data_IF_243087446446
#
_entry.id   IF_243087446446
#
_cell.length_a   1.000
_cell.length_b   1.000
_cell.length_c   1.000
_cell.angle_alpha   90.00
_cell.angle_beta   90.00
_cell.angle_gamma   90.00
#
_symmetry.space_group_name_H-M   'P 1'
#
loop_
_entity.id
_entity.type
_entity.pdbx_description
1 polymer ?
#
# COMPACT_ATOMS: atom_id res chain seq x y z
N UNK A 1 -89.07 8.51 5.54
CA UNK A 1 -88.04 9.75 6.32
C UNK A 1 -87.09 9.03 6.63
N UNK A 2 -85.94 8.54 5.74
CA UNK A 2 -84.50 7.79 6.15
C UNK A 2 -83.70 8.47 7.14
N UNK A 3 -83.19 7.24 8.05
CA UNK A 3 -81.77 7.63 9.06
C UNK A 3 -80.92 6.61 8.55
N UNK A 4 -79.91 7.05 7.44
CA UNK A 4 -78.86 6.36 7.36
C UNK A 4 -77.76 7.05 7.54
N UNK A 5 -76.79 6.50 8.96
CA UNK A 5 -76.04 6.73 9.68
C UNK A 5 -74.51 6.48 9.49
N UNK A 6 -74.41 7.55 8.76
CA UNK A 6 -72.63 7.54 7.95
C UNK A 6 -71.65 7.95 9.30
N UNK A 7 -70.83 6.33 9.24
CA UNK A 7 -69.59 6.37 10.27
C UNK A 7 -68.35 7.83 9.12
N UNK A 8 -68.16 8.72 9.75
CA UNK A 8 -67.19 9.65 9.47
C UNK A 8 -65.60 8.88 9.81
N UNK A 9 -65.25 7.95 9.00
CA UNK A 9 -63.49 7.82 8.78
C UNK A 9 -62.78 8.94 8.77
N UNK A 10 -62.20 9.84 9.57
CA UNK A 10 -60.83 10.62 9.58
C UNK A 10 -59.75 9.87 8.83
N UNK A 11 -59.78 9.78 7.70
CA UNK A 11 -58.39 9.61 6.69
C UNK A 11 -57.22 11.01 7.23
N UNK A 12 -56.39 10.70 8.08
CA UNK A 12 -54.90 11.33 8.19
C UNK A 12 -54.14 11.38 7.29
N UNK A 13 -54.20 12.44 6.38
CA UNK A 13 -53.17 12.62 5.65
C UNK A 13 -51.72 12.55 6.24
N UNK A 14 -50.88 11.25 5.95
CA UNK A 14 -49.68 11.01 6.45
C UNK A 14 -49.16 12.20 5.25
N UNK A 15 -48.80 12.99 5.10
CA UNK A 15 -47.84 14.25 4.16
C UNK A 15 -46.65 13.13 4.91
N UNK A 16 -46.10 12.67 3.79
CA UNK A 16 -44.41 11.76 4.15
C UNK A 16 -44.02 13.41 3.98
N UNK A 17 -42.99 13.92 4.89
CA UNK A 17 -41.93 14.53 4.85
C UNK A 17 -40.60 13.88 4.61
N UNK A 18 -40.50 14.07 2.87
CA UNK A 18 -39.33 13.77 1.63
C UNK A 18 -38.14 14.27 2.78
N UNK A 19 -37.64 13.40 3.67
CA UNK A 19 -36.50 13.28 4.37
C UNK A 19 -35.26 13.73 3.14
N UNK A 20 -34.89 14.79 2.82
CA UNK A 20 -33.54 14.74 2.03
C UNK A 20 -32.82 14.37 3.07
N UNK A 21 -32.08 13.21 2.29
CA UNK A 21 -30.97 12.38 2.48
C UNK A 21 -29.73 13.99 3.06
N UNK A 22 -28.88 14.15 4.07
CA UNK A 22 -28.14 15.26 3.64
C UNK A 22 -27.02 14.11 2.96
N UNK A 23 -26.57 14.44 1.75
CA UNK A 23 -25.34 14.28 1.01
C UNK A 23 -24.18 14.35 2.26
N UNK A 24 -23.52 13.28 2.00
CA UNK A 24 -21.99 13.15 2.53
C UNK A 24 -21.22 14.12 2.33
N UNK A 25 -20.79 15.38 2.58
CA UNK A 25 -19.93 15.92 2.31
C UNK A 25 -18.85 15.11 2.13
N UNK A 26 -17.98 15.52 0.50
CA UNK A 26 -16.52 15.49 0.85
C UNK A 26 -15.50 16.42 0.95
N UNK A 27 -14.36 16.06 1.06
CA UNK A 27 -13.61 16.80 1.44
C UNK A 27 -12.63 17.29 1.02
N UNK A 28 -12.24 16.88 -0.57
CA UNK A 28 -11.37 17.25 -1.79
C UNK A 28 -11.57 17.00 -2.88
N UNK A 29 -10.97 17.58 -3.79
CA UNK A 29 -11.56 17.04 -4.94
C UNK A 29 -10.04 15.96 -5.70
N UNK A 30 -9.47 15.49 -6.47
CA UNK A 30 -8.78 14.99 -7.31
C UNK A 30 -8.84 15.48 -8.63
N UNK A 31 -8.24 16.87 -9.58
CA UNK A 31 -8.22 17.12 -10.70
C UNK A 31 -7.60 15.59 -11.14
N UNK A 32 -7.48 14.88 -12.07
CA UNK A 32 -7.39 13.67 -12.99
C UNK A 32 -6.86 14.20 -14.39
N UNK A 33 -5.73 14.36 -14.93
CA UNK A 33 -5.21 14.63 -16.16
C UNK A 33 -4.33 13.73 -16.69
N UNK A 34 -4.84 12.77 -17.57
CA UNK A 34 -4.17 11.69 -18.75
C UNK A 34 -3.76 11.78 -19.22
N UNK A 35 -2.63 11.40 -19.95
CA UNK A 35 -1.57 11.18 -21.12
C UNK A 35 -2.03 10.21 -22.31
N UNK A 36 -2.47 10.90 -23.67
CA UNK A 36 -3.28 10.15 -24.55
C UNK A 36 -2.44 9.42 -25.16
N UNK A 37 -0.71 9.44 -24.70
CA UNK A 37 0.29 8.13 -25.64
C UNK A 37 -0.10 7.12 -24.97
N UNK A 38 0.23 7.19 -23.07
CA UNK A 38 0.20 6.08 -22.88
C UNK A 38 -1.31 5.30 -22.65
N UNK A 39 -2.89 6.01 -22.43
CA UNK A 39 -3.50 5.15 -22.84
C UNK A 39 -3.87 4.14 -23.96
N UNK A 40 -3.09 5.03 -25.14
CA UNK A 40 -3.90 4.45 -26.43
C UNK A 40 -2.00 2.85 -26.53
N UNK A 41 -1.51 3.46 -25.77
CA UNK A 41 -0.01 1.87 -26.03
C UNK A 41 0.40 1.46 -24.89
N UNK A 42 -1.38 -0.01 -24.97
CA UNK A 42 -1.40 -0.99 -24.18
C UNK A 42 -2.17 -2.09 -25.10
N UNK A 43 -2.03 -3.45 -24.21
CA UNK A 43 -2.69 -3.99 -24.99
C UNK A 43 -4.72 -3.97 -25.43
N UNK A 44 -4.98 -2.89 -25.30
CA UNK A 44 -6.26 -2.67 -25.33
C UNK A 44 -6.32 -1.90 -26.37
N UNK A 45 -7.60 -1.55 -27.10
CA UNK A 45 -7.89 -1.13 -27.77
C UNK A 45 -8.18 0.85 -27.35
N UNK A 46 -7.95 1.40 -28.36
CA UNK A 46 -7.98 2.88 -28.13
C UNK A 46 -8.67 3.87 -29.79
N UNK A 47 -9.75 4.49 -29.63
CA UNK A 47 -10.08 5.38 -30.35
C UNK A 47 -10.28 7.09 -30.51
N UNK A 48 -9.76 7.59 -31.36
CA UNK A 48 -9.54 9.03 -31.67
C UNK A 48 -11.06 9.03 -31.68
N UNK A 49 -11.35 10.85 -31.16
CA UNK A 49 -12.97 11.29 -31.14
C UNK A 49 -13.19 11.66 -32.64
N UNK A 50 -14.20 11.59 -32.99
CA UNK A 50 -14.52 12.01 -34.63
C UNK A 50 -13.98 13.31 -34.69
N UNK A 51 -13.62 14.14 -34.35
CA UNK A 51 -13.19 15.62 -34.27
C UNK A 51 -11.76 15.41 -34.54
N UNK A 52 -11.31 13.91 -34.54
CA UNK A 52 -9.85 13.31 -34.97
C UNK A 52 -8.93 13.34 -33.96
N UNK A 53 -7.41 12.85 -34.27
CA UNK A 53 -6.37 12.72 -33.40
C UNK A 53 -6.42 13.92 -32.31
N UNK A 54 -6.65 13.86 -30.56
CA UNK A 54 -6.01 14.96 -29.96
C UNK A 54 -5.01 15.49 -29.97
N UNK A 55 -4.81 16.34 -29.13
CA UNK A 55 -3.45 17.12 -29.37
C UNK A 55 -2.38 16.15 -28.63
N UNK A 56 -1.07 16.44 -28.61
CA UNK A 56 -0.03 15.86 -27.94
C UNK A 56 0.01 16.13 -26.50
N UNK A 57 -1.09 16.47 -25.51
CA UNK A 57 -1.30 17.32 -24.34
C UNK A 57 -1.80 16.35 -23.68
N UNK A 58 -1.51 16.48 -22.36
CA UNK A 58 -2.87 15.66 -21.28
C UNK A 58 -4.39 16.33 -21.30
N UNK A 59 -5.17 15.41 -21.37
CA UNK A 59 -6.42 15.90 -21.10
C UNK A 59 -7.01 15.26 -20.11
N UNK A 60 -8.49 16.13 -19.87
CA UNK A 60 -8.72 16.02 -18.54
C UNK A 60 -9.53 14.22 -18.44
N UNK A 61 -8.84 13.89 -17.62
CA UNK A 61 -10.10 12.52 -17.11
C UNK A 61 -11.04 12.80 -16.14
N UNK A 62 -11.15 13.41 -14.96
CA UNK A 62 -11.83 14.00 -14.16
C UNK A 62 -11.59 15.19 -12.98
N UNK A 63 -12.69 15.66 -12.39
CA UNK A 63 -12.60 16.30 -11.10
C UNK A 63 -13.60 15.66 -10.21
N UNK A 64 -12.72 14.83 -9.34
CA UNK A 64 -13.51 13.78 -8.43
C UNK A 64 -13.56 14.00 -6.68
N UNK A 65 -14.85 14.06 -6.22
CA UNK A 65 -14.72 14.66 -4.88
C UNK A 65 -14.61 12.92 -4.17
N UNK A 66 -13.33 13.37 -3.32
CA UNK A 66 -12.65 12.15 -2.49
C UNK A 66 -13.10 13.10 -0.47
N UNK A 67 -12.72 11.52 -0.28
CA UNK A 67 -12.38 12.07 1.87
C UNK A 67 -11.30 11.80 2.14
N UNK A 68 -10.80 12.25 2.98
CA UNK A 68 -9.53 12.35 3.89
C UNK A 68 -9.12 10.67 4.15
N UNK A 69 -9.82 10.11 4.11
CA UNK A 69 -9.93 8.76 4.63
C UNK A 69 -9.66 7.40 2.59
N UNK A 70 -9.36 8.19 2.04
CA UNK A 70 -8.88 7.52 0.36
C UNK A 70 -9.91 7.08 0.23
N UNK A 71 -11.04 7.07 0.58
CA UNK A 71 -12.33 6.23 -0.13
C UNK A 71 -13.26 7.53 -1.10
N UNK A 72 -13.54 7.22 -1.72
CA UNK A 72 -14.65 8.30 -2.31
C UNK A 72 -16.31 8.17 -2.90
N UNK A 73 -17.03 9.23 -2.73
CA UNK A 73 -18.36 9.05 -3.01
C UNK A 73 -18.48 8.85 -4.29
N UNK A 74 -19.56 7.93 -5.09
CA UNK A 74 -20.23 7.96 -6.29
C UNK A 74 -21.49 7.63 -6.52
N UNK A 75 -21.96 8.37 -7.58
CA UNK A 75 -23.47 7.95 -8.25
C UNK A 75 -24.06 8.68 -7.20
N UNK A 76 -24.21 10.01 -6.61
CA UNK A 76 -24.85 10.65 -5.56
C UNK A 76 -26.15 10.67 -5.86
N UNK A 77 -26.45 11.48 -6.60
CA UNK A 77 -27.83 11.78 -7.17
C UNK A 77 -28.17 11.33 -8.68
N UNK A 78 -29.08 10.17 -8.10
CA UNK A 78 -29.46 9.96 -9.79
C UNK A 78 -30.72 10.60 -10.32
N UNK A 79 -31.35 11.70 -9.87
CA UNK A 79 -32.11 12.19 -10.60
C UNK A 79 -31.75 13.60 -11.13
N UNK A 80 -30.03 13.51 -10.50
CA UNK A 80 -29.09 15.03 -11.48
C UNK A 80 -28.74 13.95 -12.78
N UNK A 81 -29.60 14.29 -14.01
CA UNK A 81 -29.18 13.59 -15.03
C UNK A 81 -28.32 14.46 -15.88
N UNK A 82 -26.87 14.08 -16.80
CA UNK A 82 -26.52 14.94 -17.12
C UNK A 82 -27.22 15.64 -18.59
N UNK A 83 -27.12 16.79 -18.45
CA UNK A 83 -27.78 17.80 -19.14
C UNK A 83 -27.31 18.65 -20.28
N UNK A 84 -27.22 18.16 -21.74
CA UNK A 84 -25.94 18.65 -22.80
C UNK A 84 -26.24 20.22 -22.76
N UNK A 85 -27.47 20.58 -22.65
CA UNK A 85 -27.83 22.50 -23.05
C UNK A 85 -27.40 23.41 -22.04
N UNK A 86 -26.64 22.73 -20.77
CA UNK A 86 -26.49 23.18 -19.92
C UNK A 86 -25.02 23.25 -20.40
N UNK A 87 -23.96 22.67 -20.86
CA UNK A 87 -22.62 22.72 -21.42
C UNK A 87 -22.29 23.13 -22.59
N UNK A 88 -23.58 23.91 -23.26
CA UNK A 88 -23.70 23.86 -24.80
C UNK A 88 -22.28 24.94 -24.92
N UNK A 89 -21.63 26.09 -23.86
CA UNK A 89 -21.08 26.74 -24.43
C UNK A 89 -19.82 26.75 -24.27
N UNK A 90 -19.65 25.01 -23.63
CA UNK A 90 -18.22 24.37 -23.52
C UNK A 90 -17.72 23.14 -24.40
N UNK A 91 -18.62 23.07 -25.13
CA UNK A 91 -18.56 21.85 -26.04
C UNK A 91 -17.28 21.49 -27.00
N UNK A 92 -16.71 22.80 -27.16
CA UNK A 92 -15.72 23.17 -28.36
C UNK A 92 -14.43 22.83 -26.99
N UNK A 93 -14.87 23.72 -25.84
CA UNK A 93 -13.32 23.61 -24.78
C UNK A 93 -13.08 22.02 -24.29
N UNK A 94 -14.11 21.44 -24.30
CA UNK A 94 -14.51 19.77 -23.75
C UNK A 94 -13.62 18.77 -24.74
N UNK A 95 -13.88 19.49 -26.18
CA UNK A 95 -13.55 18.37 -27.33
C UNK A 95 -12.12 18.10 -27.07
N UNK A 96 -11.56 19.68 -27.26
CA UNK A 96 -9.92 19.78 -26.79
C UNK A 96 -9.38 19.38 -25.94
N UNK A 97 -10.10 19.65 -24.38
CA UNK A 97 -9.18 19.68 -23.42
C UNK A 97 -10.05 18.22 -22.46
N UNK A 98 -10.66 18.10 -22.81
CA UNK A 98 -11.20 16.43 -21.94
C UNK A 98 -11.80 15.50 -23.42
N UNK A 99 -10.87 14.99 -24.57
CA UNK A 99 -11.27 14.39 -25.39
C UNK A 99 -11.45 12.39 -24.23
N UNK A 100 -12.63 11.99 -25.33
CA UNK A 100 -13.00 10.42 -25.26
C UNK A 100 -11.33 9.44 -25.59
N UNK A 101 -11.09 8.84 -25.73
CA UNK A 101 -10.34 7.95 -26.04
C UNK A 101 -11.04 6.30 -26.40
N UNK A 102 -11.69 5.96 -26.09
CA UNK A 102 -12.62 4.84 -25.75
C UNK A 102 -13.63 4.99 -27.19
N UNK A 103 -12.83 3.24 -27.58
CA UNK A 103 -13.89 2.60 -28.47
C UNK A 103 -15.41 2.10 -28.26
N UNK A 104 -16.00 2.46 -29.22
CA UNK A 104 -15.86 2.91 -30.65
C UNK A 104 -15.64 4.55 -30.85
N UNK A 105 -14.53 5.26 -31.80
CA UNK A 105 -14.71 6.82 -31.91
C UNK A 105 -16.08 7.73 -31.42
N UNK A 106 -16.50 8.41 -31.02
CA UNK A 106 -17.21 9.06 -30.26
C UNK A 106 -17.40 10.46 -30.11
N UNK A 107 -18.05 11.55 -30.04
CA UNK A 107 -18.11 13.02 -29.77
C UNK A 107 -17.54 13.10 -28.01
N UNK A 108 -17.23 12.15 -27.31
CA UNK A 108 -17.05 12.88 -25.94
C UNK A 108 -18.33 12.48 -25.11
N UNK A 109 -19.54 12.73 -25.39
CA UNK A 109 -20.73 13.11 -24.19
C UNK A 109 -21.05 11.82 -23.79
N UNK A 110 -20.46 10.51 -24.06
CA UNK A 110 -20.73 9.48 -23.44
C UNK A 110 -19.77 9.51 -21.83
N UNK A 111 -18.99 9.93 -22.20
CA UNK A 111 -17.82 10.22 -21.31
C UNK A 111 -18.05 11.73 -20.21
N UNK A 112 -18.44 12.39 -21.02
CA UNK A 112 -18.58 13.74 -19.94
C UNK A 112 -20.23 13.29 -19.25
N UNK A 113 -20.91 12.95 -19.82
CA UNK A 113 -22.11 12.02 -18.95
C UNK A 113 -21.77 11.37 -17.53
N UNK A 114 -21.05 10.11 -18.29
CA UNK A 114 -19.99 9.41 -16.55
C UNK A 114 -19.42 10.22 -16.11
N UNK A 115 -18.74 11.22 -15.97
CA UNK A 115 -18.01 12.03 -15.20
C UNK A 115 -19.20 12.94 -14.46
N UNK A 116 -20.17 13.20 -14.98
CA UNK A 116 -20.65 14.14 -14.14
C UNK A 116 -21.96 13.03 -13.40
N UNK A 117 -22.67 12.12 -13.97
CA UNK A 117 -23.39 11.35 -13.14
C UNK A 117 -22.69 10.56 -12.04
N UNK A 118 -21.41 9.87 -12.17
CA UNK A 118 -20.93 9.39 -11.56
C UNK A 118 -19.61 10.06 -10.66
N UNK A 119 -19.71 11.23 -10.69
CA UNK A 119 -18.56 12.22 -9.91
C UNK A 119 -19.03 13.53 -9.69
N UNK A 120 -19.52 14.38 -10.64
CA UNK A 120 -20.18 15.91 -10.55
C UNK A 120 -21.48 15.76 -9.62
N UNK A 121 -22.30 14.70 -9.46
CA UNK A 121 -23.35 14.66 -8.61
C UNK A 121 -23.05 14.42 -7.37
N UNK A 122 -21.73 13.91 -6.73
CA UNK A 122 -21.46 13.93 -5.63
C UNK A 122 -20.67 15.32 -4.84
N UNK A 123 -20.83 16.62 -5.80
CA UNK A 123 -20.47 17.78 -5.13
C UNK A 123 -21.67 18.66 -5.23
N UNK A 124 -22.50 18.49 -5.78
CA UNK A 124 -23.71 19.19 -5.74
C UNK A 124 -24.49 20.31 -5.38
N UNK A 125 -23.94 20.09 -4.22
CA UNK A 125 -23.88 21.46 -2.93
C UNK A 125 -22.88 22.23 -3.15
N UNK A 126 -21.91 22.07 -3.71
CA UNK A 126 -20.88 23.52 -4.41
C UNK A 126 -20.98 24.30 -5.25
N UNK A 127 -20.90 23.39 -6.63
CA UNK A 127 -21.34 23.64 -7.87
C UNK A 127 -22.57 23.06 -9.01
N UNK A 128 -22.97 23.27 -9.51
CA UNK A 128 -23.88 22.83 -10.55
C UNK A 128 -23.41 21.83 -11.99
N UNK A 129 -23.69 21.52 -12.67
CA UNK A 129 -23.38 20.92 -13.98
C UNK A 129 -22.45 21.19 -15.04
N UNK A 130 -22.95 22.81 -15.28
CA UNK A 130 -22.12 23.68 -15.90
C UNK A 130 -20.79 24.23 -15.26
N UNK A 131 -20.87 24.46 -14.21
CA UNK A 131 -19.83 24.95 -13.32
C UNK A 131 -18.31 24.23 -12.92
N UNK A 132 -19.12 22.32 -12.98
CA UNK A 132 -18.30 21.96 -12.87
C UNK A 132 -17.15 21.73 -14.05
N UNK A 133 -18.02 21.17 -14.95
CA UNK A 133 -16.91 20.92 -16.45
C UNK A 133 -16.67 22.38 -16.61
N UNK A 134 -16.75 23.85 -15.77
CA UNK A 134 -15.99 25.10 -16.72
C UNK A 134 -15.01 25.27 -15.51
N UNK A 135 -14.86 25.12 -14.10
CA UNK A 135 -13.93 24.73 -13.35
C UNK A 135 -13.03 23.18 -13.59
N UNK A 136 -13.22 22.71 -13.87
CA UNK A 136 -12.32 21.24 -14.40
C UNK A 136 -11.52 21.67 -15.80
N UNK A 137 -12.07 22.89 -16.61
CA UNK A 137 -11.29 23.11 -17.93
C UNK A 137 -10.51 24.22 -17.13
N UNK A 138 -11.09 25.03 -16.31
CA UNK A 138 -9.96 26.35 -15.77
C UNK A 138 -8.49 25.76 -14.52
N UNK A 139 -9.21 24.62 -14.13
CA UNK A 139 -7.87 23.91 -13.76
C UNK A 139 -6.80 23.21 -14.11
N UNK A 140 -7.32 22.75 -15.40
CA UNK A 140 -6.24 22.27 -16.57
C UNK A 140 -5.50 22.68 -16.69
N UNK A 141 -6.10 24.42 -17.69
CA UNK A 141 -5.15 25.58 -18.18
C UNK A 141 -4.19 26.15 -17.44
N UNK A 142 -5.07 26.11 -15.77
CA UNK A 142 -3.73 26.70 -14.82
C UNK A 142 -2.80 25.60 -14.42
N UNK A 143 -3.08 24.45 -14.35
CA UNK A 143 -1.97 23.38 -14.06
C UNK A 143 -1.41 22.87 -15.70
N UNK A 144 -1.50 23.14 -16.97
CA UNK A 144 -0.89 23.59 -17.83
C UNK A 144 0.92 21.99 -17.83
N UNK A 145 0.63 21.00 -17.54
CA UNK A 145 1.17 20.15 -16.98
C UNK A 145 2.58 19.80 -18.44
N UNK A 146 2.27 19.77 -19.22
CA UNK A 146 3.34 19.55 -20.68
C UNK A 146 3.73 20.52 -20.71
N UNK A 147 3.74 21.90 -20.68
CA UNK A 147 4.40 23.10 -20.74
C UNK A 147 5.77 23.16 -19.26
N UNK A 148 4.95 22.68 -18.40
CA UNK A 148 5.85 22.88 -16.90
C UNK A 148 7.00 21.40 -17.01
N UNK A 149 6.94 20.32 -17.78
CA UNK A 149 7.81 19.28 -17.46
C UNK A 149 8.38 19.44 -18.83
N UNK A 150 7.85 20.15 -20.14
CA UNK A 150 8.90 20.65 -20.69
C UNK A 150 10.12 21.54 -20.68
N UNK A 151 9.68 22.35 -20.17
CA UNK A 151 10.55 23.40 -19.43
C UNK A 151 11.34 22.93 -18.56
N UNK A 152 11.43 21.82 -17.72
CA UNK A 152 12.22 20.59 -16.55
C UNK A 152 13.33 19.69 -17.43
N UNK A 153 12.80 19.91 -18.67
CA UNK A 153 13.27 19.12 -19.62
C UNK A 153 13.26 17.23 -19.47
N UNK A 154 11.94 17.56 -19.62
CA UNK A 154 10.82 16.06 -19.81
C UNK A 154 9.68 16.04 -21.05
N UNK A 155 10.46 15.83 -21.89
CA UNK A 155 9.20 15.43 -23.09
C UNK A 155 8.89 14.08 -23.38
N UNK A 156 7.78 13.97 -24.48
CA UNK A 156 7.04 12.97 -24.52
C UNK A 156 8.18 12.40 -25.91
N UNK A 157 9.37 11.83 -25.86
CA UNK A 157 9.86 11.44 -26.80
C UNK A 157 10.72 9.88 -26.41
N UNK A 158 9.29 9.03 -26.37
CA UNK A 158 9.93 7.88 -24.97
C UNK A 158 11.06 7.65 -24.58
N UNK A 159 11.41 8.43 -23.83
CA UNK A 159 12.48 8.40 -23.07
C UNK A 159 12.02 8.22 -21.57
N UNK A 160 12.86 7.96 -21.05
CA UNK A 160 12.52 6.96 -19.17
C UNK A 160 13.23 8.12 -18.45
N UNK A 161 12.24 8.60 -17.91
CA UNK A 161 12.26 9.93 -16.31
C UNK A 161 12.51 8.86 -15.57
N UNK A 162 13.28 9.67 -14.25
CA UNK A 162 12.85 9.08 -12.94
C UNK A 162 11.75 9.94 -12.49
N UNK A 163 10.75 9.49 -11.49
CA UNK A 163 9.85 9.60 -11.06
C UNK A 163 9.45 10.98 -10.19
N UNK A 164 10.91 10.73 -9.08
CA UNK A 164 11.46 12.12 -8.73
C UNK A 164 11.71 13.14 -9.50
N UNK A 165 11.73 12.92 -10.75
CA UNK A 165 12.36 14.40 -11.77
C UNK A 165 10.85 15.03 -12.05
N UNK A 166 10.06 13.96 -12.51
CA UNK A 166 8.76 14.48 -13.08
C UNK A 166 7.84 15.14 -11.76
N UNK A 167 7.60 14.36 -10.58
CA UNK A 167 6.97 15.01 -9.25
C UNK A 167 7.71 16.19 -9.07
N UNK A 168 9.27 16.33 -9.01
CA UNK A 168 9.37 17.65 -8.42
C UNK A 168 9.54 18.73 -9.76
N UNK A 169 9.42 18.73 -11.12
CA UNK A 169 8.73 19.21 -12.08
C UNK A 169 7.32 19.65 -11.77
N UNK A 170 6.04 18.86 -11.88
CA UNK A 170 5.56 19.58 -11.58
C UNK A 170 5.01 20.02 -9.99
N UNK A 171 5.68 19.68 -8.79
CA UNK A 171 5.66 20.07 -7.56
C UNK A 171 6.20 22.09 -7.62
N UNK A 172 7.21 22.18 -8.75
CA UNK A 172 7.81 23.43 -8.71
C UNK A 172 6.49 24.24 -9.76
N UNK A 173 6.28 23.75 -10.75
CA UNK A 173 5.29 24.69 -11.26
C UNK A 173 3.79 24.70 -10.66
N UNK A 174 3.03 23.68 -10.22
CA UNK A 174 2.18 24.50 -9.68
C UNK A 174 2.10 24.41 -8.32
N UNK A 175 3.82 24.29 -7.44
CA UNK A 175 3.12 24.91 -6.31
C UNK A 175 2.89 23.70 -4.85
N UNK A 176 2.29 22.37 -5.64
CA UNK A 176 1.52 21.53 -4.67
C UNK A 176 2.38 19.95 -5.21
N UNK A 177 2.60 19.10 -4.49
CA UNK A 177 2.86 17.46 -4.64
C UNK A 177 2.32 16.79 -5.26
N UNK A 178 1.98 16.43 -6.87
CA UNK A 178 1.39 15.46 -7.53
C UNK A 178 1.05 14.43 -7.26
N UNK A 179 0.01 13.50 -7.24
CA UNK A 179 -0.06 12.20 -7.39
C UNK A 179 0.32 11.52 -8.86
N UNK A 180 0.90 10.61 -8.99
CA UNK A 180 1.20 9.91 -10.19
C UNK A 180 0.89 8.08 -10.67
N UNK A 181 0.01 8.31 -11.76
CA UNK A 181 -0.02 6.70 -12.22
C UNK A 181 1.08 6.38 -13.49
N UNK A 182 0.89 5.63 -12.81
CA UNK A 182 1.63 4.72 -14.26
C UNK A 182 0.73 3.42 -14.26
N UNK A 183 0.67 3.32 -15.82
CA UNK A 183 0.22 1.55 -16.59
C UNK A 183 1.36 1.27 -17.05
N UNK A 184 0.89 0.28 -17.92
CA UNK A 184 2.01 -0.86 -18.94
C UNK A 184 1.68 -0.70 -20.06
N UNK A 185 3.07 -0.20 -20.70
CA UNK A 185 3.10 -0.24 -22.63
C UNK A 185 2.89 -2.22 -22.73
N UNK A 186 2.77 -2.01 -24.13
CA UNK A 186 2.83 -3.70 -24.93
C UNK A 186 4.13 -4.70 -24.28
N UNK A 187 5.30 -3.84 -23.88
CA UNK A 187 6.49 -4.37 -23.49
C UNK A 187 6.59 -4.32 -22.00
N UNK A 188 6.09 -4.13 -21.59
CA UNK A 188 5.80 -4.07 -19.57
C UNK A 188 6.51 -3.41 -19.40
N UNK A 189 7.22 -2.23 -19.61
CA UNK A 189 7.98 -0.75 -19.06
C UNK A 189 6.65 -0.03 -18.38
N UNK A 190 7.04 0.49 -17.21
CA UNK A 190 5.98 1.46 -17.22
C UNK A 190 6.28 2.55 -17.31
N UNK A 191 4.98 3.25 -17.76
CA UNK A 191 4.50 4.75 -18.58
C UNK A 191 3.62 5.65 -17.84
N UNK A 192 4.01 6.61 -17.92
CA UNK A 192 3.60 7.76 -16.97
C UNK A 192 1.68 8.23 -18.07
N UNK A 193 1.19 7.44 -17.16
CA UNK A 193 -0.57 7.32 -17.41
C UNK A 193 -1.67 8.35 -17.29
N UNK A 194 -1.79 8.94 -15.72
CA UNK A 194 -2.50 9.81 -15.26
C UNK A 194 -1.26 10.73 -14.36
N UNK A 195 -1.90 12.01 -14.03
CA UNK A 195 -1.52 12.70 -13.16
C UNK A 195 -2.59 13.22 -12.10
N UNK A 196 -2.62 12.98 -11.09
CA UNK A 196 -3.55 13.72 -9.92
C UNK A 196 -3.13 15.09 -9.22
N UNK A 197 -3.91 15.90 -9.00
CA UNK A 197 -3.69 17.55 -8.77
C UNK A 197 -4.73 17.69 -7.69
N UNK A 198 -4.54 17.94 -6.63
CA UNK A 198 -5.90 18.06 -5.22
C UNK A 198 -6.18 19.72 -5.33
N UNK A 199 -7.20 19.70 -5.30
CA UNK A 199 -7.97 20.81 -5.42
C UNK A 199 -8.87 21.10 -4.42
N UNK A 200 -9.22 21.91 -3.28
CA UNK A 200 -10.23 22.44 -2.61
C UNK A 200 -11.57 22.37 -2.41
N UNK A 201 -12.34 22.31 -1.44
CA UNK A 201 -14.18 21.91 -1.53
C UNK A 201 -14.38 22.86 -2.76
N UNK A 202 -14.16 24.01 -3.17
CA UNK A 202 -14.60 25.19 -3.63
C UNK A 202 -14.50 24.17 -5.31
N UNK A 203 -13.52 23.66 -5.37
CA UNK A 203 -13.04 23.08 -7.05
C UNK A 203 -12.60 24.41 -7.89
N UNK A 204 -11.52 24.77 -7.05
CA UNK A 204 -11.10 26.26 -7.91
C UNK A 204 -9.75 26.23 -7.76
N UNK A 205 -9.47 26.31 -6.38
CA UNK A 205 -7.83 26.51 -5.86
C UNK A 205 -7.28 24.76 -5.60
N UNK A 206 -5.72 24.87 -6.18
CA UNK A 206 -5.17 23.86 -6.15
C UNK A 206 -4.71 23.61 -4.26
N UNK A 207 -4.45 22.54 -3.39
CA UNK A 207 -3.90 22.21 -2.32
C UNK A 207 -3.30 21.51 -2.29
N UNK A 208 -2.09 21.27 -0.92
CA UNK A 208 -1.59 19.76 -0.70
C UNK A 208 -2.41 18.47 -0.24
N UNK A 209 -2.63 17.42 -1.09
CA UNK A 209 -3.57 16.55 -1.45
C UNK A 209 -3.41 15.64 -0.06
N UNK A 210 -4.68 15.95 0.79
CA UNK A 210 -4.99 15.06 1.62
C UNK A 210 -4.04 13.44 1.85
N UNK A 211 -4.78 13.02 1.50
CA UNK A 211 -4.72 11.61 0.84
C UNK A 211 -4.23 11.14 -0.29
N UNK A 212 -3.27 10.93 -0.78
CA UNK A 212 -2.38 11.00 -1.92
C UNK A 212 -2.83 9.70 -2.42
N UNK A 213 -3.91 9.36 -3.20
CA UNK A 213 -4.45 8.21 -4.65
C UNK A 213 -3.06 8.32 -5.13
N UNK A 214 -2.04 7.38 -5.12
CA UNK A 214 -0.88 7.45 -5.38
C UNK A 214 -0.37 6.29 -5.67
N UNK A 215 -0.22 5.57 -6.85
CA UNK A 215 0.82 4.59 -7.21
C UNK A 215 1.85 5.30 -7.56
N UNK A 216 2.97 5.96 -6.46
CA UNK A 216 3.64 6.75 -6.88
C UNK A 216 4.30 6.92 -5.55
N UNK A 217 6.13 6.60 -5.41
CA UNK A 217 7.06 7.00 -4.41
C UNK A 217 6.52 7.98 -3.60
N UNK A 218 6.31 8.09 -2.17
CA UNK A 218 6.56 9.38 -1.40
C UNK A 218 7.99 9.99 -2.00
N UNK A 219 8.25 11.34 -1.07
CA UNK A 219 9.70 11.63 -1.36
C UNK A 219 10.92 10.37 -0.82
N UNK A 220 11.32 10.33 -1.71
CA UNK A 220 12.24 8.75 -1.92
C UNK A 220 12.32 8.65 -0.13
N UNK A 221 12.03 6.97 0.04
CA UNK A 221 11.89 7.03 1.48
C UNK A 221 13.58 7.45 1.89
N UNK A 222 13.58 7.88 3.05
CA UNK A 222 14.79 8.36 3.68
C UNK A 222 15.59 7.15 4.34
N UNK A 223 16.09 6.38 3.84
CA UNK A 223 16.65 5.02 3.74
C UNK A 223 16.60 4.11 2.33
N UNK A 224 18.10 3.35 2.40
CA UNK A 224 17.92 3.07 0.97
C UNK A 224 17.44 1.84 0.70
N UNK A 225 16.90 0.14 1.63
CA UNK A 225 16.77 -0.86 1.05
C UNK A 225 16.14 -1.33 2.82
N UNK A 226 15.47 -2.14 2.99
CA UNK A 226 14.85 -2.94 3.63
C UNK A 226 15.50 -4.07 4.11
N UNK A 227 16.50 -4.69 5.47
CA UNK A 227 16.16 -6.12 5.70
C UNK A 227 14.58 -6.74 6.32
N UNK A 228 14.64 -7.98 5.37
CA UNK A 228 13.32 -8.64 5.67
C UNK A 228 14.11 -9.71 6.74
N UNK A 229 13.94 -10.16 8.00
CA UNK A 229 14.87 -10.98 8.91
C UNK A 229 14.11 -11.98 9.44
N UNK A 230 14.28 -12.87 9.13
CA UNK A 230 13.58 -14.11 9.89
C UNK A 230 14.41 -15.43 10.68
N UNK A 231 14.27 -15.48 11.77
CA UNK A 231 14.78 -16.28 12.91
C UNK A 231 14.53 -17.72 12.76
N UNK A 232 15.13 -18.34 13.37
CA UNK A 232 15.15 -19.92 13.76
C UNK A 232 14.90 -20.19 14.97
N UNK A 233 13.68 -20.34 15.78
CA UNK A 233 13.73 -20.76 17.03
C UNK A 233 14.42 -21.94 17.58
N UNK A 234 14.78 -23.09 17.34
CA UNK A 234 16.03 -23.61 17.40
C UNK A 234 17.10 -23.38 17.95
N UNK A 235 17.80 -22.44 17.15
CA UNK A 235 19.00 -21.63 17.47
C UNK A 235 18.93 -20.63 18.79
N UNK A 236 17.47 -20.22 18.77
CA UNK A 236 17.00 -19.52 20.20
C UNK A 236 17.29 -20.76 21.20
N UNK A 237 16.43 -21.85 21.34
CA UNK A 237 16.38 -22.48 22.40
C UNK A 237 17.45 -23.50 22.86
N UNK A 238 18.36 -23.73 21.84
CA UNK A 238 19.44 -24.36 22.06
C UNK A 238 20.72 -23.61 22.68
N UNK A 239 20.53 -22.26 22.75
CA UNK A 239 21.25 -21.45 23.08
C UNK A 239 21.37 -21.94 25.11
N UNK A 240 22.59 -20.80 25.62
CA UNK A 240 22.52 -21.31 26.83
C UNK A 240 21.38 -20.22 27.41
N UNK A 241 20.74 -19.47 26.76
CA UNK A 241 19.94 -18.63 27.35
C UNK A 241 18.36 -19.30 27.65
N UNK A 242 18.27 -20.12 26.94
CA UNK A 242 16.99 -20.95 26.93
C UNK A 242 15.45 -20.11 26.27
N UNK A 243 14.21 -20.80 26.07
CA UNK A 243 13.54 -19.88 25.03
C UNK A 243 12.11 -20.28 25.93
N UNK A 244 11.19 -19.55 25.92
CA UNK A 244 9.94 -19.81 25.86
C UNK A 244 9.33 -19.60 24.77
N UNK A 245 8.47 -20.57 24.67
CA UNK A 245 7.63 -20.70 23.30
C UNK A 245 6.09 -20.46 23.50
N UNK A 246 5.63 -20.00 22.36
CA UNK A 246 4.17 -19.23 22.65
C UNK A 246 3.36 -19.81 22.71
N UNK A 247 2.49 -18.98 23.53
CA UNK A 247 1.14 -19.53 24.35
C UNK A 247 0.18 -19.93 23.13
N UNK A 248 -0.15 -19.29 21.85
CA UNK A 248 -0.90 -19.75 20.88
C UNK A 248 -0.26 -21.10 20.50
N UNK A 249 -0.89 -22.34 20.66
CA UNK A 249 -1.03 -23.55 20.27
C UNK A 249 -1.03 -23.52 18.57
N UNK A 250 0.00 -23.05 17.79
CA UNK A 250 0.45 -23.98 16.18
C UNK A 250 1.59 -23.08 15.98
N UNK A 251 3.03 -23.78 16.32
CA UNK A 251 4.30 -23.18 15.23
C UNK A 251 4.35 -24.61 14.66
N UNK A 252 3.99 -24.11 13.72
CA UNK A 252 4.71 -25.17 11.97
C UNK A 252 6.01 -25.04 12.46
N UNK A 253 6.68 -26.37 12.57
CA UNK A 253 8.78 -26.06 12.45
C UNK A 253 8.55 -25.40 11.39
N UNK A 254 8.88 -24.07 11.46
CA UNK A 254 9.55 -23.61 10.24
C UNK A 254 10.02 -21.67 10.53
N UNK A 255 10.79 -21.07 9.71
CA UNK A 255 11.12 -19.58 10.02
C UNK A 255 10.35 -18.79 10.66
N UNK A 256 10.72 -18.42 11.43
CA UNK A 256 9.65 -16.82 12.23
C UNK A 256 9.98 -15.75 11.83
N UNK A 257 9.02 -14.41 11.36
CA UNK A 257 9.29 -12.89 10.69
C UNK A 257 9.84 -12.92 12.03
N UNK A 258 11.11 -11.98 11.51
CA UNK A 258 11.73 -11.20 13.33
C UNK A 258 11.34 -9.79 12.85
N UNK A 259 11.09 -9.14 11.46
CA UNK A 259 10.76 -7.99 11.28
C UNK A 259 11.09 -7.72 9.71
N UNK A 260 11.05 -6.07 9.55
CA UNK A 260 10.77 -5.31 8.52
C UNK A 260 11.72 -3.88 8.61
N UNK A 261 12.93 -4.18 8.41
CA UNK A 261 14.23 -3.13 8.83
C UNK A 261 14.34 -1.62 7.71
N UNK A 262 14.11 -0.86 8.00
CA UNK A 262 14.68 0.24 6.92
C UNK A 262 16.42 0.61 6.92
N UNK A 263 16.94 0.23 6.01
CA UNK A 263 18.75 0.49 6.18
C UNK A 263 19.03 1.35 5.54
N UNK A 264 20.21 2.03 5.76
CA UNK A 264 21.30 3.09 4.90
C UNK A 264 22.29 2.22 4.32
N UNK A 265 22.87 2.63 2.83
CA UNK A 265 23.95 1.95 2.50
C UNK A 265 25.16 2.07 3.55
N UNK A 266 25.48 3.16 4.25
CA UNK A 266 26.31 3.12 5.23
C UNK A 266 26.74 2.37 6.30
N UNK A 267 25.55 1.21 6.34
CA UNK A 267 25.35 0.03 7.44
C UNK A 267 24.58 0.63 8.91
N UNK A 268 24.37 2.10 8.64
CA UNK A 268 23.35 2.71 9.91
C UNK A 268 21.79 2.29 9.47
N UNK A 269 20.75 2.28 10.91
CA UNK A 269 19.54 2.43 10.15
C UNK A 269 18.63 3.75 11.04
N UNK A 270 17.32 3.60 10.74
CA UNK A 270 16.60 4.89 11.28
C UNK A 270 15.77 4.25 12.52
N UNK A 271 15.25 4.51 13.60
CA UNK A 271 14.76 4.09 14.77
C UNK A 271 13.88 4.92 15.53
N UNK A 272 12.79 4.43 15.89
CA UNK A 272 11.91 4.86 16.95
C UNK A 272 11.43 6.52 16.14
N UNK A 273 11.02 6.83 14.84
CA UNK A 273 11.26 7.91 14.24
C UNK A 273 9.54 8.63 14.50
N UNK A 274 8.84 8.16 15.47
CA UNK A 274 7.71 8.70 15.87
C UNK A 274 7.23 8.33 16.78
N UNK A 275 6.71 9.47 17.61
CA UNK A 275 6.77 8.93 18.68
C UNK A 275 5.24 9.03 19.09
N UNK A 276 4.50 9.86 18.20
CA UNK A 276 2.91 10.08 18.43
C UNK A 276 2.04 8.85 17.66
N UNK A 277 2.70 7.81 16.54
CA UNK A 277 2.08 6.93 15.64
C UNK A 277 2.50 5.68 16.34
N UNK A 278 2.30 5.64 17.64
CA UNK A 278 2.61 4.27 18.47
C UNK A 278 1.84 3.05 18.11
N UNK A 279 2.23 1.80 18.21
CA UNK A 279 1.48 1.20 18.22
C UNK A 279 0.30 0.39 18.50
N UNK A 280 -1.11 0.09 17.62
CA UNK A 280 -2.20 0.18 17.97
C UNK A 280 -2.75 -1.00 17.38
N UNK A 281 -3.13 -1.99 18.17
CA UNK A 281 -3.87 -3.79 18.00
C UNK A 281 -4.98 -3.49 16.97
N UNK A 282 -5.81 -2.52 17.23
CA UNK A 282 -7.29 -2.93 16.84
C UNK A 282 -6.66 -2.32 14.82
N UNK A 283 -6.07 -1.96 14.38
CA UNK A 283 -5.20 -1.28 13.24
C UNK A 283 -4.93 -2.61 12.39
N UNK A 284 -5.25 -3.74 13.21
CA UNK A 284 -4.56 -5.14 12.30
C UNK A 284 -4.74 -6.00 13.06
N UNK A 285 -6.29 -5.88 13.46
CA UNK A 285 -7.07 -6.83 13.83
C UNK A 285 -7.55 -7.82 13.07
N UNK A 286 -7.79 -7.61 11.85
CA UNK A 286 -7.80 -8.84 10.89
C UNK A 286 -6.56 -9.61 10.72
N UNK A 287 -5.55 -9.14 11.15
CA UNK A 287 -3.83 -9.57 10.88
C UNK A 287 -3.67 -11.07 12.07
N UNK A 288 -4.11 -10.31 13.04
CA UNK A 288 -3.76 -10.98 14.46
C UNK A 288 -4.09 -12.45 14.38
N UNK A 289 -4.53 -13.50 13.62
CA UNK A 289 -4.55 -15.07 13.58
C UNK A 289 -3.64 -15.07 12.79
N UNK A 290 -2.84 -14.47 11.83
CA UNK A 290 -1.88 -14.80 10.84
C UNK A 290 -0.43 -14.43 11.37
N UNK A 291 -0.86 -13.17 12.51
CA UNK A 291 0.56 -13.15 12.92
C UNK A 291 1.23 -13.96 14.01
N UNK A 292 -0.06 -14.28 14.69
CA UNK A 292 -0.03 -15.38 15.78
C UNK A 292 0.62 -16.95 15.67
N UNK A 293 0.82 -16.54 14.04
CA UNK A 293 0.92 -18.32 13.69
C UNK A 293 2.61 -18.06 13.30
N UNK A 294 2.89 -16.96 12.16
CA UNK A 294 4.00 -16.23 11.63
C UNK A 294 5.19 -15.82 12.38
N UNK A 295 4.73 -14.74 13.11
CA UNK A 295 5.39 -13.52 13.60
C UNK A 295 5.45 -13.58 14.93
N UNK A 296 5.10 -14.91 15.98
CA UNK A 296 5.62 -15.46 17.36
C UNK A 296 6.50 -14.41 17.84
N UNK A 297 6.48 -14.69 18.84
CA UNK A 297 7.42 -14.56 19.90
C UNK A 297 8.14 -15.58 20.85
N UNK A 298 9.31 -16.07 20.35
CA UNK A 298 10.01 -17.15 21.14
C UNK A 298 11.72 -16.69 22.22
N UNK A 299 10.86 -16.32 23.14
CA UNK A 299 11.19 -15.01 24.45
C UNK A 299 12.53 -15.80 24.98
N UNK A 300 13.36 -14.94 25.39
CA UNK A 300 14.36 -15.55 26.28
C UNK A 300 14.51 -15.56 27.86
N UNK A 301 13.72 -14.34 27.86
CA UNK A 301 13.42 -13.98 29.79
C UNK A 301 11.72 -13.32 30.23
N UNK A 302 11.38 -13.36 29.14
CA UNK A 302 10.14 -13.66 29.60
C UNK A 302 8.81 -14.65 29.46
N UNK A 303 8.29 -15.48 30.08
CA UNK A 303 7.26 -16.73 30.26
C UNK A 303 6.33 -16.00 30.87
N UNK A 304 4.91 -15.98 30.41
CA UNK A 304 4.94 -16.65 29.13
C UNK A 304 5.22 -16.17 28.21
N UNK A 305 5.81 -15.67 26.75
CA UNK A 305 6.01 -15.13 25.48
C UNK A 305 5.15 -13.91 25.23
N UNK A 306 5.40 -12.73 24.85
CA UNK A 306 4.47 -11.56 24.80
C UNK A 306 4.50 -11.37 23.01
N UNK A 307 3.65 -12.11 22.12
CA UNK A 307 3.70 -11.99 20.70
C UNK A 307 3.32 -10.40 20.48
N UNK A 308 2.45 -9.49 21.32
CA UNK A 308 2.40 -8.30 21.19
C UNK A 308 3.34 -7.48 21.22
N UNK A 309 4.23 -7.91 22.28
CA UNK A 309 5.39 -7.00 22.65
C UNK A 309 6.58 -7.04 21.60
N UNK A 310 6.78 -7.98 20.93
CA UNK A 310 7.40 -7.86 19.79
C UNK A 310 6.65 -6.98 18.46
N UNK A 311 5.42 -7.39 18.34
CA UNK A 311 4.63 -6.57 17.28
C UNK A 311 4.84 -4.99 17.32
N UNK A 312 4.63 -4.71 18.72
CA UNK A 312 4.88 -3.71 19.00
C UNK A 312 6.44 -2.75 19.36
N UNK A 313 7.33 -3.48 19.65
CA UNK A 313 8.54 -3.32 19.38
C UNK A 313 9.23 -3.05 18.00
N UNK A 314 8.69 -3.62 16.77
CA UNK A 314 8.99 -3.99 15.38
C UNK A 314 8.13 -2.84 14.79
N UNK A 315 7.03 -2.63 15.29
CA UNK A 315 6.36 -1.39 14.71
C UNK A 315 6.45 0.09 15.22
N UNK A 316 7.10 0.15 16.50
CA UNK A 316 7.75 1.47 17.30
C UNK A 316 9.28 1.85 17.00
N UNK A 317 9.62 0.79 16.60
CA UNK A 317 11.02 1.01 15.99
C UNK A 317 11.02 1.54 14.91
N UNK A 318 10.86 0.21 13.96
CA UNK A 318 11.18 0.32 13.00
C UNK A 318 10.04 0.68 11.51
N UNK A 319 8.73 0.51 12.10
CA UNK A 319 7.40 0.35 11.07
C UNK A 319 7.56 2.49 11.05
N UNK A 320 7.79 2.85 12.12
CA UNK A 320 7.61 4.23 12.54
C UNK A 320 8.82 5.48 11.76
N UNK A 321 9.64 4.61 11.30
CA UNK A 321 10.66 5.31 10.12
C UNK A 321 10.02 4.83 8.59
N UNK A 322 8.71 4.20 8.34
CA UNK A 322 8.65 4.17 6.74
C UNK A 322 7.14 4.12 6.74
N UNK A 323 6.73 5.11 7.41
CA UNK A 323 5.48 5.59 7.14
C UNK A 323 5.18 6.88 6.01
N UNK A 324 6.27 6.73 5.14
CA UNK A 324 6.04 7.40 3.64
C UNK A 324 5.80 6.47 2.84
N UNK A 325 5.57 4.93 3.20
CA UNK A 325 5.05 3.87 2.13
C UNK A 325 4.28 2.47 3.09
N UNK A 326 4.61 2.53 4.09
CA UNK A 326 3.76 2.03 4.48
C UNK A 326 3.05 2.66 6.05
N UNK A 327 1.81 2.14 6.06
CA UNK A 327 0.69 2.58 7.47
C UNK A 327 0.90 1.35 8.51
N UNK A 328 0.95 1.57 9.67
CA UNK A 328 0.66 -0.01 10.48
C UNK A 328 0.18 -1.31 9.80
N UNK A 329 -0.94 -1.10 9.16
CA UNK A 329 -1.69 -2.43 8.57
C UNK A 329 -0.88 -3.01 7.59
N UNK A 330 -0.21 -1.85 6.51
CA UNK A 330 0.34 -2.24 5.40
C UNK A 330 1.92 -2.93 5.47
N UNK A 331 2.03 -2.33 6.61
CA UNK A 331 3.76 -2.87 6.90
C UNK A 331 3.90 -4.08 7.48
N UNK A 332 2.70 -4.51 8.58
CA UNK A 332 2.27 -6.15 9.19
C UNK A 332 2.39 -7.17 7.49
N UNK A 333 1.08 -6.54 7.30
CA UNK A 333 0.37 -7.44 6.06
C UNK A 333 1.89 -7.53 4.81
N UNK A 334 2.09 -7.06 4.55
CA UNK A 334 3.70 -6.85 3.66
C UNK A 334 4.63 -8.09 4.04
N UNK A 335 5.23 -7.76 5.37
CA UNK A 335 5.84 -9.16 6.57
C UNK A 335 4.96 -10.57 5.83
N UNK A 336 3.77 -10.45 6.08
CA UNK A 336 3.58 -11.63 6.09
C UNK A 336 3.10 -12.28 4.29
N UNK A 337 2.86 -10.95 3.58
CA UNK A 337 3.04 -11.37 1.93
C UNK A 337 4.00 -11.95 1.50
N UNK A 338 5.27 -11.35 2.41
CA UNK A 338 6.57 -12.01 1.90
C UNK A 338 6.96 -13.74 2.69
N UNK A 339 6.13 -13.63 3.74
CA UNK A 339 6.43 -14.93 4.37
C UNK A 339 5.69 -15.94 3.49
N UNK A 340 4.55 -15.94 2.88
CA UNK A 340 4.09 -16.62 2.09
C UNK A 340 5.11 -16.65 0.70
N UNK A 341 5.14 -15.47 0.13
CA UNK A 341 6.01 -15.76 -0.66
C UNK A 341 7.28 -16.30 -0.87
N UNK A 342 7.73 -16.83 0.30
CA UNK A 342 9.31 -17.26 0.44
C UNK A 342 9.41 -18.18 1.90
N UNK A 343 9.10 -19.70 0.98
CA UNK A 343 9.82 -20.43 2.45
C UNK A 343 10.91 -20.49 2.52
N UNK A 344 11.41 -20.07 3.39
CA UNK A 344 12.86 -20.08 3.35
C UNK A 344 13.33 -21.85 3.61
N UNK A 345 12.36 -23.27 4.82
CA UNK A 345 12.87 -23.50 5.02
C UNK A 345 12.81 -24.90 3.86
N UNK A 346 11.73 -24.70 3.46
CA UNK A 346 11.40 -25.57 2.01
C UNK A 346 12.55 -25.66 1.35
N UNK A 347 13.03 -24.23 0.93
CA UNK A 347 14.14 -24.70 -0.53
C UNK A 347 15.28 -24.56 0.54
N UNK A 348 16.16 -24.58 1.64
CA UNK A 348 16.99 -25.22 2.38
C UNK A 348 16.59 -26.81 2.02
N UNK A 349 15.55 -27.58 2.67
CA UNK A 349 15.24 -28.87 2.65
C UNK A 349 15.48 -29.11 1.17
N UNK A 350 14.54 -28.50 0.04
CA UNK A 350 15.16 -29.05 -1.18
C UNK A 350 16.54 -29.00 -1.99
N UNK A 351 17.37 -28.55 -0.89
CA UNK A 351 18.60 -28.37 -1.03
C UNK A 351 19.52 -29.59 -0.34
N UNK A 352 18.45 -30.35 0.62
CA UNK A 352 18.97 -31.00 1.69
C UNK A 352 19.55 -30.72 3.00
N UNK A 353 19.37 -29.39 2.54
CA UNK A 353 19.57 -28.83 4.28
C UNK A 353 18.66 -28.81 5.38
N UNK A 354 18.91 -29.86 6.39
CA UNK A 354 17.19 -30.17 7.16
C UNK A 354 18.05 -29.54 8.70
N UNK A 355 16.89 -29.10 9.44
CA UNK A 355 17.28 -28.85 10.66
C UNK A 355 17.32 -29.81 11.79
N UNK A 356 18.12 -31.09 11.66
CA UNK A 356 18.26 -32.03 12.22
C UNK A 356 19.87 -32.45 12.78
N UNK A 357 19.80 -31.24 13.74
CA UNK A 357 21.17 -30.62 14.13
C UNK A 357 22.78 -31.02 13.59
N UNK A 358 22.65 -31.25 12.25
CA UNK A 358 23.82 -31.48 11.18
C UNK A 358 24.38 -30.17 10.99
N UNK A 359 25.57 -30.04 10.71
CA UNK A 359 26.62 -28.85 9.98
C UNK A 359 26.36 -28.87 8.53
N UNK A 360 26.31 -27.63 8.35
CA UNK A 360 26.12 -27.54 6.76
C UNK A 360 27.35 -26.10 6.31
N UNK A 361 27.93 -26.33 5.33
CA UNK A 361 28.47 -25.32 4.72
C UNK A 361 28.05 -23.80 4.87
N UNK A 362 28.69 -23.11 5.23
CA UNK A 362 27.77 -21.05 5.02
C UNK A 362 27.57 -21.18 3.46
N UNK A 363 28.57 -21.30 2.47
CA UNK A 363 28.21 -20.88 1.92
C UNK A 363 27.16 -21.90 0.63
N UNK A 364 26.83 -22.60 1.21
CA UNK A 364 25.96 -24.17 0.53
C UNK A 364 24.59 -23.51 1.17
N UNK A 365 24.77 -22.48 2.44
CA UNK A 365 23.16 -22.39 2.65
C UNK A 365 22.54 -21.09 1.91
N UNK A 366 23.60 -20.25 1.69
CA UNK A 366 23.72 -18.86 0.72
C UNK A 366 23.08 -19.12 -0.42
N UNK A 367 23.68 -20.28 -1.09
CA UNK A 367 23.93 -20.49 -2.54
C UNK A 367 22.41 -21.29 -2.59
N UNK A 368 22.02 -22.08 -1.69
CA UNK A 368 20.30 -22.67 -1.69
C UNK A 368 19.94 -21.52 -1.77
N UNK A 369 19.66 -20.42 -1.27
CA UNK A 369 18.64 -18.69 -0.91
C UNK A 369 18.87 -18.44 -2.67
N UNK A 370 19.87 -18.02 -2.77
CA UNK A 370 20.40 -17.38 -3.86
C UNK A 370 19.96 -17.75 -4.91
N UNK A 371 19.97 -18.73 -5.41
CA UNK A 371 19.85 -19.75 -6.74
C UNK A 371 18.17 -19.55 -6.57
N UNK A 372 17.14 -19.57 -5.62
CA UNK A 372 15.81 -19.43 -5.76
C UNK A 372 15.51 -17.55 -6.03
N UNK A 373 16.22 -16.62 -5.01
CA UNK A 373 15.77 -14.76 -5.23
C UNK A 373 16.56 -14.42 -5.62
N UNK A 374 18.02 -14.78 -6.60
CA UNK A 374 18.91 -14.40 -7.35
C UNK A 374 19.75 -13.36 -6.99
N UNK A 375 19.98 -13.23 -5.17
CA UNK A 375 20.47 -12.89 -4.45
C UNK A 375 20.96 -13.38 -3.34
N UNK A 376 22.55 -13.22 -2.46
CA UNK A 376 23.05 -13.95 -1.74
C UNK A 376 22.14 -13.58 -0.62
N UNK A 377 21.95 -14.19 0.81
CA UNK A 377 21.42 -14.24 1.78
C UNK A 377 22.43 -13.25 2.80
N UNK A 378 22.10 -12.83 3.92
CA UNK A 378 22.73 -12.10 5.02
C UNK A 378 22.80 -12.94 5.56
N UNK A 379 23.28 -14.06 6.83
CA UNK A 379 23.31 -15.10 7.90
C UNK A 379 23.63 -14.58 8.89
N UNK A 380 23.00 -14.31 9.89
CA UNK A 380 23.75 -14.59 11.09
C UNK A 380 23.85 -15.65 12.12
N UNK A 381 24.99 -16.11 13.22
CA UNK A 381 24.73 -17.05 13.50
C UNK A 381 25.20 -16.21 15.29
N UNK A 382 24.41 -17.36 15.91
CA UNK A 382 24.15 -17.53 17.55
C UNK A 382 25.70 -18.84 17.91
N UNK A 383 25.70 -18.71 19.11
CA UNK A 383 26.11 -20.10 20.07
C UNK A 383 25.06 -21.22 20.76
N UNK A 384 25.21 -22.08 20.40
CA UNK A 384 24.70 -23.48 21.33
C UNK A 384 25.29 -23.55 23.06
N UNK A 385 24.32 -24.06 23.42
CA UNK A 385 25.08 -24.80 24.90
C UNK A 385 26.41 -24.95 24.90
N UNK A 386 26.94 -25.45 23.80
CA UNK A 386 28.33 -26.12 23.72
C UNK A 386 28.97 -25.35 22.63
N UNK A 387 29.21 -24.20 22.46
CA UNK A 387 29.56 -23.67 21.83
C UNK A 387 29.86 -23.50 20.54
N UNK A 388 28.91 -23.92 19.74
CA UNK A 388 28.88 -24.88 18.26
C UNK A 388 28.24 -23.33 17.35
N UNK A 389 28.43 -22.60 16.08
CA UNK A 389 28.14 -21.62 15.73
C UNK A 389 26.89 -22.24 14.96
N UNK A 390 25.46 -21.47 15.31
CA UNK A 390 24.27 -22.59 14.67
C UNK A 390 23.48 -21.15 13.73
N UNK A 391 22.90 -21.60 13.05
CA UNK A 391 22.05 -20.64 11.89
C UNK A 391 20.84 -20.18 12.84
N UNK A 392 20.66 -19.07 12.68
CA UNK A 392 20.34 -18.09 13.77
C UNK A 392 19.23 -17.05 13.03
N UNK A 393 19.73 -16.48 12.12
CA UNK A 393 18.86 -15.76 11.75
C UNK A 393 19.51 -15.34 9.72
N UNK A 394 18.31 -14.93 8.94
CA UNK A 394 18.50 -15.19 7.53
C UNK A 394 18.07 -13.24 7.47
N UNK A 395 19.10 -12.87 6.71
CA UNK A 395 18.59 -11.12 6.25
C UNK A 395 18.28 -11.76 4.83
N UNK A 396 17.12 -10.85 4.23
CA UNK A 396 16.91 -10.79 2.79
C UNK A 396 16.83 -9.55 2.86
N UNK A 397 17.11 -8.81 1.54
CA UNK A 397 17.26 -7.19 1.36
C UNK A 397 15.93 -7.34 -0.22
N UNK A 398 15.14 -6.33 0.55
CA UNK A 398 14.45 -5.73 -0.13
C UNK A 398 14.78 -4.47 -0.69
N UNK A 399 14.19 -3.98 -2.25
CA UNK A 399 14.89 -2.58 -2.27
C UNK A 399 13.64 -1.09 -1.11
N UNK A 400 13.72 -0.54 -1.55
CA UNK A 400 13.08 0.60 -0.44
C UNK A 400 11.39 0.70 -0.39
N UNK A 401 10.92 0.32 -1.31
CA UNK A 401 9.25 -0.08 -1.02
C UNK A 401 9.04 -1.15 -0.62
N UNK A 402 10.04 -1.93 -0.70
CA UNK A 402 9.26 -3.57 -0.31
C UNK A 402 8.75 -4.58 -1.38
N UNK A 403 9.11 -4.32 -2.22
CA UNK A 403 8.19 -4.68 -3.53
C UNK A 403 9.41 -5.72 -4.25
N UNK A 404 10.57 -5.58 -4.46
CA UNK A 404 11.56 -6.53 -5.21
C UNK A 404 12.46 -6.86 -4.10
N UNK A 405 13.42 -8.27 -4.56
CA UNK A 405 14.40 -9.16 -4.16
C UNK A 405 15.76 -7.98 -4.44
N UNK A 406 16.64 -7.88 -3.66
CA UNK A 406 18.09 -6.00 -4.31
C UNK A 406 19.03 -7.39 -3.83
N UNK A 407 19.81 -6.89 -4.36
CA UNK A 407 21.62 -7.49 -3.66
C UNK A 407 21.80 -6.64 -2.22
N UNK A 408 21.92 -7.47 -1.09
CA UNK A 408 22.37 -6.29 0.11
C UNK A 408 23.42 -5.68 -0.20
N UNK A 409 23.28 -4.31 0.17
CA UNK A 409 24.70 -3.45 -0.01
C UNK A 409 25.49 -3.89 1.38
N UNK A 410 24.99 -4.36 2.65
CA UNK A 410 26.19 -4.71 3.27
C UNK A 410 25.48 -5.95 3.41
N UNK A 411 26.43 -7.17 3.71
CA UNK A 411 25.92 -8.25 3.98
C UNK A 411 26.36 -8.53 5.55
N UNK A 412 25.36 -8.91 7.01
CA UNK A 412 25.70 -9.25 8.00
C UNK A 412 26.16 -10.77 8.06
N UNK A 413 27.45 -10.84 7.89
CA UNK A 413 28.02 -12.34 8.09
C UNK A 413 28.22 -11.74 9.58
N UNK A 414 27.62 -12.36 10.78
CA UNK A 414 27.71 -11.97 12.39
C UNK A 414 28.02 -13.16 12.79
N UNK A 415 28.88 -13.58 13.01
CA UNK A 415 29.17 -14.83 14.26
C UNK A 415 29.30 -16.40 13.61
N UNK A 416 29.46 -16.31 12.10
CA UNK A 416 29.08 -17.86 11.26
C UNK A 416 30.68 -18.22 11.56
N UNK A 417 30.34 -19.72 11.81
CA UNK A 417 32.00 -20.55 11.05
C UNK A 417 31.73 -20.39 9.65
N UNK A 418 33.09 -21.56 9.11
CA UNK A 418 32.61 -22.05 7.34
C UNK A 418 31.29 -22.87 7.53
N UNK A 419 31.30 -23.89 8.42
CA UNK A 419 30.28 -25.05 8.88
C UNK A 419 29.31 -24.71 9.85
N UNK A 420 28.08 -24.48 10.09
CA UNK A 420 27.48 -24.12 11.06
C UNK A 420 26.50 -25.16 11.31
N UNK A 421 25.65 -25.20 12.28
CA UNK A 421 24.64 -26.07 12.45
C UNK A 421 23.17 -25.56 12.03
N UNK A 422 22.37 -26.53 11.94
CA UNK A 422 21.59 -26.45 11.71
C UNK A 422 20.33 -27.33 12.76
N UNK A 423 20.00 -26.30 14.25
CA UNK A 423 19.37 -27.61 15.06
C UNK A 423 17.89 -27.67 14.87
N UNK A 424 17.36 -28.84 15.49
CA UNK A 424 16.36 -29.17 15.61
C UNK A 424 15.37 -27.92 15.94
N UNK A 425 13.83 -27.98 15.48
CA UNK A 425 12.93 -27.26 16.09
C UNK A 425 12.38 -27.89 17.23
N UNK A 426 12.52 -26.94 17.95
CA UNK A 426 11.97 -26.79 19.73
C UNK A 426 10.78 -27.79 19.96
N UNK A 427 10.70 -29.03 20.23
CA UNK A 427 9.18 -29.46 20.45
C UNK A 427 8.59 -28.93 21.96
N UNK A 428 7.09 -28.68 21.74
CA UNK A 428 6.45 -28.32 23.18
C UNK A 428 6.83 -29.70 23.87
N UNK A 429 7.69 -28.92 25.30
CA UNK A 429 7.84 -30.28 26.06
C UNK A 429 6.48 -30.12 27.32
N UNK A 430 5.23 -31.69 27.21
CA UNK A 430 4.39 -31.48 28.01
C UNK A 430 4.15 -31.55 29.36
N UNK A 431 5.23 -31.09 29.69
CA UNK A 431 5.52 -31.71 31.08
C UNK A 431 5.84 -30.04 31.91
N UNK A 432 5.59 -29.33 30.94
CA UNK A 432 5.94 -27.77 31.37
C UNK A 432 4.26 -26.98 31.66
N UNK A 433 3.16 -27.69 30.91
CA UNK A 433 1.76 -27.49 31.43
C UNK A 433 1.57 -27.90 32.79
N UNK A 434 1.88 -28.71 33.46
CA UNK A 434 1.85 -29.69 34.81
C UNK A 434 2.44 -28.83 35.54
N UNK A 435 3.58 -27.68 35.73
CA UNK A 435 3.83 -26.89 36.46
C UNK A 435 3.06 -26.08 36.52
N UNK A 436 2.79 -25.09 35.51
CA UNK A 436 1.73 -23.61 35.33
C UNK A 436 0.64 -23.96 36.62
N UNK A 437 -0.11 -25.55 35.91
CA UNK A 437 -1.18 -25.53 36.81
C UNK A 437 -1.18 -25.86 38.27
N UNK A 438 -0.23 -26.16 38.75
CA UNK A 438 -0.06 -26.65 40.13
C UNK A 438 0.29 -25.58 41.26
N UNK A 439 0.99 -24.40 40.40
CA UNK A 439 1.13 -23.28 40.92
C UNK A 439 0.45 -22.22 41.10
N UNK A 440 -1.52 -22.65 41.21
CA UNK A 440 -2.67 -22.09 41.23
C UNK A 440 -3.36 -22.92 41.83
N UNK A 441 -2.86 -23.79 42.91
CA UNK A 441 -4.22 -24.75 43.76
C UNK A 441 -3.50 -25.08 45.15
N UNK A 442 -2.28 -24.14 45.20
CA UNK A 442 -2.11 -24.13 46.78
C UNK A 442 -1.39 -22.91 47.61
N UNK A 443 -3.20 -22.09 47.24
CA UNK A 443 -2.87 -20.75 48.61
C UNK A 443 -4.49 -20.88 48.49
N UNK A 444 -4.98 -21.69 49.45
CA UNK A 444 -6.38 -21.64 50.35
C UNK A 444 -6.01 -21.79 51.92
#
# INVERSE_FOLDING_TARGET
>A
MGAKGWFILKLLMFQGLFVSRPQEDFDFFYLVLQWPGAYCDTTRACCYPTSGKPAADFGIHGLWPNYNGGSWPSNCDPDSQFDRSQISDLVSSLKKNWPTLSCPSNEGFKFWEHEWEKHGTCSESVMDQHEYFENALKLKEKANLLQILTNSGINPDDGFYSLKKITNAIKNGIGFTPGIECNKDPERNDQLHQIYICVDTSGTEFIECPSLVVSSSPTAPDFNFFYWVNYWPGAICDSQKGCCPPTKGNTASDFIIHGLWPQFNNGTWPAFCDQTNLFDISKISDLVCQMEKKWTEWGVWACPSNETNLWEHEWNKHGTCVQSIFDQHSYFLTNLKFRHKLNLLNILIQKGIKPTDGFYGLDEIKNAIKCVIGFAPGIECNEDVKGNKQLFQIYICLDNYAKEFVECPYVPDKSCASKIKFPKFPERDPLSESLSVMSSVSTT
#
